data_IF_358150123820
#
_entry.id   IF_358150123820
#
_cell.length_a   1.000
_cell.length_b   1.000
_cell.length_c   1.000
_cell.angle_alpha   90.00
_cell.angle_beta   90.00
_cell.angle_gamma   90.00
#
_symmetry.space_group_name_H-M   'P 1'
#
loop_
_entity.id
_entity.type
_entity.pdbx_description
1 polymer ?
#
# COMPACT_ATOMS: atom_id res chain seq x y z
N UNK A 1 15.24 -8.22 12.43
CA UNK A 1 15.57 -9.50 11.75
C UNK A 1 15.00 -9.92 10.08
N UNK A 2 14.88 -8.44 9.45
CA UNK A 2 14.81 -9.28 7.71
C UNK A 2 16.48 -9.29 7.66
N UNK A 3 17.47 -8.13 8.50
CA UNK A 3 18.73 -8.44 7.41
C UNK A 3 19.08 -9.62 7.78
N UNK A 4 18.93 -10.46 9.13
CA UNK A 4 19.57 -11.66 9.70
C UNK A 4 19.51 -12.77 8.55
N UNK A 5 18.45 -13.00 8.20
CA UNK A 5 17.91 -13.85 7.13
C UNK A 5 18.59 -13.63 5.59
N UNK A 6 18.18 -12.27 5.33
CA UNK A 6 18.83 -12.25 4.12
C UNK A 6 20.27 -12.20 4.56
N UNK A 7 21.51 -12.66 4.85
CA UNK A 7 22.69 -12.98 5.56
C UNK A 7 23.23 -14.26 5.55
N UNK A 8 21.78 -14.96 6.10
CA UNK A 8 21.26 -16.34 5.72
C UNK A 8 21.38 -16.92 4.36
N UNK A 9 21.04 -16.01 3.49
CA UNK A 9 20.87 -16.32 1.73
C UNK A 9 19.05 -16.59 2.09
N UNK A 10 18.27 -16.23 2.98
CA UNK A 10 16.88 -16.21 2.63
C UNK A 10 16.34 -15.34 2.19
N UNK A 11 15.60 -15.51 0.71
CA UNK A 11 14.66 -14.56 0.33
C UNK A 11 13.36 -14.57 0.85
N UNK A 12 13.38 -13.22 0.87
CA UNK A 12 11.92 -12.96 1.95
C UNK A 12 11.10 -12.56 0.72
N UNK A 13 9.60 -12.58 0.38
CA UNK A 13 8.56 -12.20 -0.40
C UNK A 13 7.73 -11.02 0.53
N UNK A 14 6.79 -10.23 -0.15
CA UNK A 14 6.13 -9.97 0.86
C UNK A 14 4.49 -9.49 0.20
N UNK A 15 3.61 -9.65 0.22
CA UNK A 15 2.40 -9.98 0.07
C UNK A 15 1.90 -8.37 0.15
N UNK A 16 1.30 -7.60 -1.11
CA UNK A 16 0.57 -6.15 -0.80
C UNK A 16 -0.04 -5.85 -1.55
N UNK A 17 -1.27 -5.52 -1.17
CA UNK A 17 -2.35 -5.20 -1.62
C UNK A 17 -2.93 -3.75 -1.87
N UNK A 18 -3.57 -3.13 -2.19
CA UNK A 18 -3.90 -1.47 -2.87
C UNK A 18 -4.98 -1.41 -2.17
N UNK A 19 -5.17 -1.25 -0.52
CA UNK A 19 -6.04 -1.13 0.28
C UNK A 19 -5.00 -0.56 1.47
N UNK A 20 -5.80 0.66 1.74
CA UNK A 20 -5.34 1.12 2.98
C UNK A 20 -6.79 0.98 4.09
N UNK A 21 -6.43 0.54 5.29
CA UNK A 21 -7.64 -0.08 6.21
C UNK A 21 -7.78 1.37 6.87
N UNK A 22 -8.78 1.91 7.12
CA UNK A 22 -8.99 2.76 7.94
C UNK A 22 -9.01 3.18 9.49
N UNK A 23 -8.48 2.04 9.78
CA UNK A 23 -7.34 2.20 11.41
C UNK A 23 -6.26 2.33 11.13
N UNK A 24 -5.47 2.02 10.37
CA UNK A 24 -3.78 2.21 9.87
C UNK A 24 -3.56 3.81 10.10
N UNK A 25 -2.48 3.83 10.63
CA UNK A 25 -1.90 5.37 10.42
C UNK A 25 -1.96 6.24 8.98
N UNK A 26 -2.09 5.14 7.98
CA UNK A 26 -2.12 5.86 6.32
C UNK A 26 -3.02 6.59 6.50
N UNK A 27 -4.69 6.11 6.87
CA UNK A 27 -5.75 6.33 6.60
C UNK A 27 -6.01 7.78 7.40
N UNK A 28 -5.11 8.16 8.60
CA UNK A 28 -5.06 9.52 9.35
C UNK A 28 -4.04 10.68 8.49
N UNK A 29 -3.35 10.26 7.87
CA UNK A 29 -2.80 11.18 7.12
C UNK A 29 -3.46 11.67 5.88
N UNK A 30 -3.80 13.30 6.09
CA UNK A 30 -4.73 14.10 4.92
C UNK A 30 -4.07 14.08 3.39
N UNK A 31 -3.12 13.78 3.16
CA UNK A 31 -2.43 13.77 1.71
C UNK A 31 -3.20 12.40 0.92
N UNK A 32 -3.54 11.61 1.67
CA UNK A 32 -4.08 9.89 1.25
C UNK A 32 -5.27 10.26 0.39
N UNK A 33 -6.00 11.65 1.17
CA UNK A 33 -7.40 11.87 0.91
C UNK A 33 -7.54 11.67 -1.05
N UNK A 34 -6.12 12.82 -1.41
CA UNK A 34 -6.07 12.76 -2.69
C UNK A 34 -5.65 11.59 -3.60
N UNK A 35 -5.24 10.74 -3.22
CA UNK A 35 -4.19 9.44 -3.63
C UNK A 35 -5.58 8.19 -3.68
N UNK A 36 -6.85 8.32 -3.68
CA UNK A 36 -7.54 7.30 -3.16
C UNK A 36 -8.93 7.85 -4.43
N UNK A 37 -9.50 6.53 -4.41
CA UNK A 37 -11.42 6.28 -5.55
C UNK A 37 -11.95 7.31 -4.75
N UNK A 38 -12.31 8.64 -5.76
CA UNK A 38 -13.40 9.38 -4.62
C UNK A 38 -14.82 8.95 -5.94
N UNK A 39 -16.37 9.19 -5.24
CA UNK A 39 -17.40 9.56 -5.60
C UNK A 39 -17.53 10.89 -6.31
N UNK A 40 -18.51 10.96 -7.58
CA UNK A 40 -18.41 12.38 -7.84
C UNK A 40 -18.68 13.42 -7.01
N UNK A 41 -19.42 13.02 -5.80
CA UNK A 41 -19.68 14.05 -5.11
C UNK A 41 -18.13 14.28 -4.25
N UNK A 42 -17.14 13.79 -4.43
CA UNK A 42 -15.67 14.65 -4.01
C UNK A 42 -15.84 13.22 -2.43
N UNK A 43 -16.53 12.92 -2.00
CA UNK A 43 -16.55 11.62 -1.12
C UNK A 43 -15.54 10.08 -1.28
N UNK A 44 -14.69 9.77 -0.42
CA UNK A 44 -13.60 8.57 -0.41
C UNK A 44 -14.90 7.59 -0.78
N UNK A 45 -14.10 6.75 -1.73
CA UNK A 45 -15.25 5.45 -1.80
C UNK A 45 -14.51 4.25 -0.93
N UNK A 46 -15.07 3.90 0.26
CA UNK A 46 -15.08 2.79 1.27
C UNK A 46 -15.45 1.52 0.73
N UNK A 47 -14.42 0.64 0.45
CA UNK A 47 -15.04 -0.57 0.13
C UNK A 47 -14.73 -1.57 1.70
N UNK A 48 -15.65 -2.68 1.91
CA UNK A 48 -15.52 -3.95 2.23
C UNK A 48 -14.13 -5.18 1.68
N UNK A 49 -13.14 -5.06 2.30
CA UNK A 49 -12.19 -6.49 1.68
C UNK A 49 -12.14 -7.75 2.87
N UNK A 50 -11.41 -8.20 2.41
CA UNK A 50 -11.11 -9.48 3.22
C UNK A 50 -10.56 -9.30 4.75
N UNK A 51 -9.97 -8.64 4.76
CA UNK A 51 -9.35 -7.36 5.98
C UNK A 51 -9.88 -6.21 6.69
N UNK A 52 -11.35 -5.99 6.51
CA UNK A 52 -11.87 -4.80 7.23
C UNK A 52 -12.38 -4.11 6.02
N UNK A 53 -12.69 -2.79 6.46
CA UNK A 53 -12.83 -1.69 5.54
C UNK A 53 -12.18 -0.93 5.65
N UNK A 54 -11.78 -0.24 4.39
CA UNK A 54 -10.47 0.45 3.47
C UNK A 54 -10.72 1.82 2.62
N UNK A 55 -10.14 2.02 2.54
CA UNK A 55 -9.76 2.88 1.08
C UNK A 55 -9.07 2.14 0.04
N UNK A 56 -9.63 2.76 -1.44
CA UNK A 56 -8.74 1.89 -2.73
C UNK A 56 -7.83 2.81 -3.31
N UNK A 57 -6.95 2.84 -3.33
CA UNK A 57 -5.45 3.39 -4.21
C UNK A 57 -6.07 4.01 -5.57
N UNK A 58 -6.14 4.92 -6.10
CA UNK A 58 -6.83 5.34 -7.12
C UNK A 58 -4.99 5.38 -8.10
N UNK A 59 -5.16 3.98 -9.01
CA UNK A 59 -3.85 4.24 -9.90
C UNK A 59 -4.26 4.55 -11.23
N UNK A 60 -5.32 5.32 -11.57
CA UNK A 60 -5.71 6.63 -11.87
C UNK A 60 -5.00 7.74 -12.11
N UNK A 61 -4.32 7.80 -10.78
CA UNK A 61 -3.92 8.94 -10.63
C UNK A 61 -2.50 8.83 -10.58
N UNK A 62 -1.75 9.74 -11.36
CA UNK A 62 0.10 9.28 -11.30
C UNK A 62 0.53 9.59 -10.37
N UNK A 63 0.00 10.55 -9.08
CA UNK A 63 0.27 10.74 -8.38
C UNK A 63 0.62 9.72 -7.32
N UNK A 64 -1.22 9.26 -7.39
CA UNK A 64 -1.43 7.85 -6.38
C UNK A 64 -0.52 6.66 -6.32
N UNK A 65 0.10 6.70 -7.87
CA UNK A 65 1.10 5.57 -8.37
C UNK A 65 2.34 6.10 -8.15
N UNK A 66 2.57 7.16 -8.18
CA UNK A 66 3.99 7.49 -7.49
C UNK A 66 4.50 7.29 -6.28
N UNK A 67 3.32 7.42 -5.63
CA UNK A 67 3.32 7.56 -4.06
C UNK A 67 3.48 5.75 -3.57
N UNK A 68 2.96 5.22 -4.15
CA UNK A 68 2.69 4.08 -3.77
C UNK A 68 4.00 3.15 -4.03
N UNK A 69 4.55 3.57 -5.18
CA UNK A 69 6.05 2.83 -5.39
C UNK A 69 6.75 3.82 -4.64
N UNK A 70 6.52 5.03 -4.07
CA UNK A 70 7.42 5.25 -2.87
C UNK A 70 7.97 4.26 -1.36
N UNK A 71 6.16 3.74 -1.27
CA UNK A 71 5.80 3.11 -0.16
C UNK A 71 6.54 1.51 -0.29
N UNK A 72 6.27 0.86 -1.54
CA UNK A 72 7.43 -0.45 -2.16
C UNK A 72 8.83 0.02 -2.11
N UNK A 73 9.23 1.07 -2.12
CA UNK A 73 10.83 1.07 -2.67
C UNK A 73 11.26 1.36 -1.27
N UNK A 74 10.94 2.04 0.19
CA UNK A 74 10.67 1.84 1.12
C UNK A 74 10.66 0.56 2.18
N UNK A 75 9.78 -0.53 1.30
CA UNK A 75 9.98 -1.95 2.18
C UNK A 75 11.03 -2.17 1.24
N UNK A 76 11.19 -2.48 0.04
CA UNK A 76 12.35 -2.98 -0.70
C UNK A 76 13.66 -2.49 -0.17
N UNK A 77 14.05 -1.83 0.14
CA UNK A 77 15.27 -1.12 1.23
C UNK A 77 15.35 -1.94 2.40
N UNK A 78 14.16 -2.48 3.20
CA UNK A 78 14.23 -3.17 4.47
C UNK A 78 14.19 -4.90 4.26
N UNK A 79 13.38 -5.08 2.86
CA UNK A 79 13.25 -6.86 2.92
C UNK A 79 13.59 -7.31 1.70
N UNK A 80 14.67 -6.93 1.01
CA UNK A 80 14.94 -7.30 -0.51
C UNK A 80 14.93 -8.58 -0.58
N UNK A 81 14.30 -8.91 -1.35
CA UNK A 81 13.98 -10.10 -2.79
C UNK A 81 13.39 -9.97 -3.49
N UNK A 82 11.68 -9.92 -3.55
CA UNK A 82 10.74 -9.58 -4.30
C UNK A 82 9.53 -9.47 -3.42
N UNK A 83 8.67 -9.07 -4.59
CA UNK A 83 6.89 -7.95 -4.01
C UNK A 83 6.07 -8.75 -5.43
N UNK A 84 5.13 -9.40 -4.41
CA UNK A 84 4.10 -10.18 -4.77
C UNK A 84 2.44 -8.90 -4.48
N UNK A 85 2.45 -8.40 -5.88
CA UNK A 85 1.43 -7.67 -5.77
C UNK A 85 0.08 -8.39 -6.28
N UNK A 86 -0.97 -8.17 -5.67
CA UNK A 86 -2.32 -8.93 -6.71
C UNK A 86 -3.37 -7.78 -6.43
N UNK A 87 -3.67 -7.90 -7.61
CA UNK A 87 -4.93 -7.03 -8.49
C UNK A 87 -6.45 -7.61 -7.62
#
# INVERSE_FOLDING_TARGET
MCTKLNEQGIRLTLWIHPYINLDSGNAKNPRIRRLIVRKLSGEPVIVNWWNGYGYVIDFTNPEATKWFHEQLNKLKEVFLTALRIYQ
#
